data_IF_840985640021
#
_entry.id   IF_840985640021
#
_cell.length_a   1.000
_cell.length_b   1.000
_cell.length_c   1.000
_cell.angle_alpha   90.00
_cell.angle_beta   90.00
_cell.angle_gamma   90.00
#
_symmetry.space_group_name_H-M   'P 1'
#
loop_
_entity.id
_entity.type
_entity.pdbx_description
1 polymer ?
#
# COMPACT_ATOMS: atom_id res chain seq x y z
N UNK A 1 -44.67 -6.36 -46.43
CA UNK A 1 -43.66 -5.32 -47.27
C UNK A 1 -43.01 -5.13 -45.52
N UNK A 2 -42.13 -5.36 -45.76
CA UNK A 2 -40.88 -4.99 -43.80
C UNK A 2 -41.09 -3.14 -44.23
N UNK A 3 -41.52 -2.75 -43.16
CA UNK A 3 -41.63 -0.95 -42.85
C UNK A 3 -40.12 -1.06 -42.60
N UNK A 4 -39.38 -0.25 -43.72
CA UNK A 4 -38.17 -0.50 -43.30
C UNK A 4 -37.94 1.09 -41.92
N UNK A 5 -37.05 1.29 -41.19
CA UNK A 5 -37.35 2.07 -39.77
C UNK A 5 -37.06 3.59 -40.58
N UNK A 6 -37.38 4.53 -40.04
CA UNK A 6 -36.30 5.85 -40.55
C UNK A 6 -35.34 6.13 -39.99
N UNK A 7 -34.48 6.97 -40.56
CA UNK A 7 -33.29 6.93 -39.95
C UNK A 7 -32.89 7.14 -38.94
N UNK A 8 -33.54 8.66 -38.57
CA UNK A 8 -33.69 8.90 -36.89
C UNK A 8 -34.02 7.30 -35.56
N UNK A 9 -35.23 7.30 -36.24
CA UNK A 9 -35.64 5.85 -35.26
C UNK A 9 -34.87 4.87 -35.51
N UNK A 10 -33.99 4.53 -36.52
CA UNK A 10 -32.88 3.91 -36.18
C UNK A 10 -32.12 4.00 -35.78
N UNK A 11 -31.34 5.16 -35.86
CA UNK A 11 -30.28 5.64 -34.81
C UNK A 11 -29.76 5.56 -33.58
N UNK A 12 -31.83 5.99 -32.88
CA UNK A 12 -31.98 5.81 -31.62
C UNK A 12 -32.09 4.58 -31.39
N UNK A 13 -32.83 3.10 -31.90
CA UNK A 13 -32.42 1.88 -31.55
C UNK A 13 -31.15 1.57 -31.07
N UNK A 14 -30.10 2.30 -32.56
CA UNK A 14 -28.90 1.68 -32.20
C UNK A 14 -28.56 2.30 -31.07
N UNK A 15 -28.65 3.33 -30.67
CA UNK A 15 -27.80 3.78 -29.67
C UNK A 15 -28.13 3.60 -28.14
N UNK A 16 -29.34 3.14 -28.05
CA UNK A 16 -29.82 2.62 -26.71
C UNK A 16 -29.28 1.21 -26.55
N UNK A 17 -29.50 0.47 -27.52
CA UNK A 17 -28.90 -0.68 -27.62
C UNK A 17 -27.02 -0.22 -27.10
N UNK A 18 -26.80 0.04 -27.58
CA UNK A 18 -25.29 0.28 -27.10
C UNK A 18 -25.27 0.56 -25.91
N UNK A 19 -25.99 1.25 -25.17
CA UNK A 19 -25.88 1.82 -24.01
C UNK A 19 -26.02 1.01 -23.39
N UNK A 20 -27.56 -0.38 -23.73
CA UNK A 20 -27.34 -1.52 -22.56
C UNK A 20 -26.32 -2.17 -22.69
N UNK A 21 -25.67 -2.31 -23.95
CA UNK A 21 -24.54 -3.30 -24.02
C UNK A 21 -23.20 -2.84 -22.98
N UNK A 22 -23.44 -1.38 -23.08
CA UNK A 22 -22.10 -0.86 -22.04
C UNK A 22 -22.24 -0.73 -20.77
N UNK A 23 -23.31 -1.02 -20.37
CA UNK A 23 -23.92 -0.94 -18.61
C UNK A 23 -23.89 -2.26 -18.28
N UNK A 24 -23.75 -3.64 -19.14
CA UNK A 24 -24.25 -4.49 -18.72
C UNK A 24 -22.51 -5.50 -19.09
N UNK A 25 -21.32 -4.41 -20.04
CA UNK A 25 -20.21 -5.27 -19.91
C UNK A 25 -19.42 -3.42 -20.55
N UNK A 26 -18.83 -3.19 -19.32
CA UNK A 26 -17.98 -1.99 -19.59
C UNK A 26 -16.37 -2.85 -20.35
N UNK A 27 -16.29 -4.04 -20.40
CA UNK A 27 -14.76 -3.94 -20.53
C UNK A 27 -14.82 -4.20 -22.27
N UNK A 28 -16.26 -4.84 -22.83
CA UNK A 28 -16.17 -4.69 -24.15
C UNK A 28 -15.91 -3.97 -25.31
N UNK A 29 -15.62 -2.83 -24.66
CA UNK A 29 -15.06 -1.75 -25.33
C UNK A 29 -13.48 -1.83 -25.46
N UNK A 30 -12.80 -2.25 -26.75
CA UNK A 30 -10.92 -2.20 -26.47
C UNK A 30 -11.03 -1.15 -27.13
N UNK A 31 -10.54 0.03 -26.42
CA UNK A 31 -9.83 1.42 -26.31
C UNK A 31 -8.34 1.45 -26.91
N UNK A 32 -8.06 1.34 -27.64
CA UNK A 32 -6.19 1.13 -28.93
C UNK A 32 -5.61 2.41 -28.83
N UNK A 33 -6.32 3.60 -27.62
CA UNK A 33 -5.31 4.34 -26.99
C UNK A 33 -4.68 3.39 -26.03
N UNK A 34 -3.14 4.50 -26.77
CA UNK A 34 -1.98 3.85 -25.87
C UNK A 34 -2.26 4.52 -23.83
N UNK A 35 -2.56 3.51 -23.38
CA UNK A 35 -2.73 3.43 -21.82
C UNK A 35 -1.58 4.19 -21.53
N UNK A 36 -1.72 5.36 -20.36
CA UNK A 36 0.06 5.85 -19.80
C UNK A 36 0.68 4.99 -19.29
N UNK A 37 1.76 4.90 -19.63
CA UNK A 37 2.86 3.77 -19.08
C UNK A 37 2.91 3.76 -17.55
N UNK A 38 2.83 2.16 -16.95
CA UNK A 38 2.22 2.33 -15.41
C UNK A 38 3.50 3.19 -15.25
N UNK A 39 3.33 4.20 -13.84
CA UNK A 39 4.29 4.82 -13.36
C UNK A 39 5.19 3.74 -12.49
N UNK A 40 6.77 4.45 -12.49
CA UNK A 40 7.86 3.71 -11.94
C UNK A 40 7.63 3.99 -11.02
N UNK A 41 7.33 3.07 -10.02
CA UNK A 41 7.38 3.29 -8.66
C UNK A 41 8.74 3.37 -8.16
N UNK A 42 9.16 4.08 -6.93
CA UNK A 42 10.63 3.81 -6.76
C UNK A 42 10.58 2.30 -5.97
N UNK A 43 12.07 2.05 -5.79
CA UNK A 43 12.00 0.25 -5.49
C UNK A 43 12.06 0.25 -4.07
N UNK A 44 11.19 -0.37 -3.11
CA UNK A 44 10.48 -0.33 -1.95
C UNK A 44 10.93 -1.69 -1.46
N UNK A 45 11.54 -1.95 -0.67
CA UNK A 45 11.97 -2.99 0.25
C UNK A 45 10.05 -3.53 1.02
N UNK A 46 9.98 -4.72 1.34
CA UNK A 46 9.51 -5.17 2.40
C UNK A 46 9.43 -4.70 3.67
N UNK A 47 8.63 -4.48 4.76
CA UNK A 47 9.56 -4.39 5.88
C UNK A 47 9.49 -5.57 6.24
N UNK A 48 10.76 -5.70 7.06
CA UNK A 48 11.47 -6.79 7.69
C UNK A 48 10.69 -7.37 8.81
N UNK A 49 10.98 -8.57 9.94
CA UNK A 49 10.49 -8.82 10.78
C UNK A 49 10.44 -7.93 11.82
N UNK A 50 11.81 -7.48 11.97
CA UNK A 50 12.63 -6.87 13.03
C UNK A 50 11.88 -5.09 13.26
N UNK A 51 11.74 -4.61 11.42
CA UNK A 51 11.19 -3.28 11.10
C UNK A 51 9.59 -3.50 11.89
N UNK A 52 8.40 -4.48 12.07
CA UNK A 52 7.51 -5.00 12.31
C UNK A 52 7.47 -5.04 14.31
N UNK A 53 8.20 -5.68 14.46
CA UNK A 53 8.59 -5.62 15.87
C UNK A 53 8.87 -4.55 17.04
N UNK A 54 9.50 -3.44 16.23
CA UNK A 54 10.08 -1.94 15.93
C UNK A 54 8.75 -1.19 16.04
N UNK A 55 8.13 -1.14 15.13
CA UNK A 55 6.19 -0.49 15.25
C UNK A 55 5.78 -0.48 16.12
N UNK A 56 5.05 -2.09 16.47
CA UNK A 56 4.78 -2.27 17.70
C UNK A 56 5.29 -1.88 18.87
N UNK A 57 6.74 -1.76 18.99
CA UNK A 57 7.52 -1.14 20.69
C UNK A 57 6.81 0.38 20.45
N UNK A 58 6.94 1.05 19.30
CA UNK A 58 6.74 2.18 19.41
C UNK A 58 4.91 2.30 19.68
N UNK A 59 4.09 1.88 18.86
CA UNK A 59 2.49 1.72 19.50
C UNK A 59 2.35 1.75 20.99
N UNK A 60 2.93 0.58 21.36
CA UNK A 60 2.64 0.25 22.87
C UNK A 60 3.54 1.90 23.67
N UNK A 61 4.30 2.18 23.65
CA UNK A 61 5.32 3.44 23.81
C UNK A 61 4.11 4.98 23.76
N UNK A 62 3.71 4.70 22.64
CA UNK A 62 2.49 5.83 22.39
C UNK A 62 1.55 5.51 23.20
N UNK A 63 1.07 4.39 23.55
CA UNK A 63 0.05 4.01 24.41
C UNK A 63 0.13 4.40 25.80
N UNK A 64 1.52 3.88 25.91
CA UNK A 64 2.05 3.87 27.63
C UNK A 64 2.11 5.58 28.17
N UNK A 65 2.30 6.14 27.12
CA UNK A 65 2.93 7.40 26.84
C UNK A 65 1.09 7.96 27.42
N UNK A 66 0.48 8.17 26.65
CA UNK A 66 -0.94 8.27 26.71
C UNK A 66 -1.66 8.38 28.26
N UNK A 67 -1.31 6.61 28.59
CA UNK A 67 -1.82 6.54 29.67
C UNK A 67 -1.06 6.83 30.93
N UNK A 68 -0.17 7.75 30.71
CA UNK A 68 0.88 8.44 32.30
C UNK A 68 1.81 6.53 32.48
N UNK A 69 2.01 5.85 32.04
CA UNK A 69 2.91 4.74 32.34
C UNK A 69 4.08 5.43 31.94
N UNK A 70 5.17 5.35 33.14
CA UNK A 70 6.79 4.97 33.01
C UNK A 70 7.42 3.67 32.87
N UNK A 71 7.45 3.10 31.91
CA UNK A 71 7.70 1.74 31.86
C UNK A 71 9.42 2.22 31.47
N UNK A 72 10.31 1.52 32.58
CA UNK A 72 11.91 1.63 32.58
C UNK A 72 12.37 0.42 31.86
N UNK A 73 12.97 0.61 30.31
CA UNK A 73 13.49 -0.57 29.84
C UNK A 73 14.57 -1.41 31.07
N UNK A 74 14.20 -2.44 31.68
CA UNK A 74 14.52 -3.53 32.32
C UNK A 74 15.89 -4.16 30.85
N UNK A 75 16.79 -3.56 31.16
CA UNK A 75 17.53 -4.37 30.12
C UNK A 75 18.00 -5.88 31.50
N UNK A 76 17.58 -6.77 30.61
CA UNK A 76 17.74 -8.36 31.53
C UNK A 76 19.31 -7.98 31.45
N UNK A 77 19.64 -8.60 32.37
CA UNK A 77 21.56 -8.58 32.05
C UNK A 77 21.29 -10.25 32.27
N UNK A 78 21.46 -10.91 30.82
CA UNK A 78 22.08 -12.20 30.68
C UNK A 78 23.01 -12.24 29.18
N UNK A 79 24.16 -11.69 30.23
CA UNK A 79 25.62 -11.57 29.57
C UNK A 79 26.38 -11.95 31.05
N UNK A 80 26.28 -13.07 31.43
CA UNK A 80 27.50 -13.38 32.21
C UNK A 80 28.79 -13.09 31.29
N UNK A 81 29.25 -12.15 31.05
CA UNK A 81 30.60 -12.06 30.28
C UNK A 81 30.76 -10.20 30.53
N UNK A 82 31.68 -10.42 31.41
CA UNK A 82 32.49 -9.04 31.43
C UNK A 82 32.30 -7.89 30.13
N UNK A 83 31.99 -6.38 30.38
CA UNK A 83 31.96 -5.73 29.57
C UNK A 83 33.54 -5.78 29.39
N UNK A 84 34.10 -6.41 27.81
CA UNK A 84 35.25 -6.34 27.22
C UNK A 84 35.78 -5.27 26.87
N UNK A 85 35.07 -3.96 26.98
CA UNK A 85 35.22 -2.61 26.14
C UNK A 85 35.22 -1.57 27.30
N UNK A 86 36.22 -1.49 27.94
CA UNK A 86 36.60 -0.70 28.87
C UNK A 86 37.36 1.26 28.19
N UNK A 87 36.59 2.04 28.31
CA UNK A 87 36.96 3.44 27.25
C UNK A 87 38.35 3.65 27.54
N UNK A 88 39.23 3.12 28.28
CA UNK A 88 40.72 2.75 28.17
C UNK A 88 41.49 1.63 27.53
N UNK A 89 40.74 1.42 26.50
CA UNK A 89 41.04 0.50 25.31
C UNK A 89 41.25 0.85 24.12
N UNK A 90 41.32 1.89 24.43
CA UNK A 90 41.21 3.11 23.34
C UNK A 90 42.58 4.19 23.31
N UNK A 91 43.76 4.48 23.31
CA UNK A 91 44.45 4.97 23.35
C UNK A 91 44.83 6.65 22.85
N UNK A 92 43.50 6.56 22.00
CA UNK A 92 43.87 7.66 21.18
C UNK A 92 42.60 8.55 20.59
N UNK A 93 41.47 8.39 22.07
CA UNK A 93 40.98 9.50 22.19
C UNK A 93 41.26 10.60 23.30
#
# INVERSE_FOLDING_TARGET
MLNRPDKDALRAMLESQVQEKLRINPESVTTYAAQPEPERRPYSSKPTVQDKAFERELDQMRADAAAGVINKPTYDSLSEGKPSLKLDDYPDL
#
